data_IF_465727939353
#
_entry.id   IF_465727939353
#
_cell.length_a   1.000
_cell.length_b   1.000
_cell.length_c   1.000
_cell.angle_alpha   90.00
_cell.angle_beta   90.00
_cell.angle_gamma   90.00
#
_symmetry.space_group_name_H-M   'P 1'
#
loop_
_entity.id
_entity.type
_entity.pdbx_description
1 polymer ?
#
# COMPACT_ATOMS: atom_id res chain seq x y z
N UNK A 1 -15.26 1.89 18.26
CA UNK A 1 -15.40 1.43 16.97
C UNK A 1 -15.38 2.98 16.19
N UNK A 2 -13.87 3.68 16.57
CA UNK A 2 -13.88 4.83 15.64
C UNK A 2 -13.59 5.31 14.62
N UNK A 3 -14.30 5.03 14.06
CA UNK A 3 -14.07 5.28 12.54
C UNK A 3 -13.42 6.36 11.86
N UNK A 4 -12.35 6.13 11.64
CA UNK A 4 -11.42 7.49 10.90
C UNK A 4 -11.83 8.12 10.23
N UNK A 5 -12.49 9.28 9.83
CA UNK A 5 -13.05 10.01 8.56
C UNK A 5 -11.74 10.70 8.46
N UNK A 6 -10.86 9.84 7.44
CA UNK A 6 -9.57 10.78 7.25
C UNK A 6 -10.30 11.01 5.55
N UNK A 7 -9.85 12.83 5.41
CA UNK A 7 -9.97 13.24 4.47
C UNK A 7 -8.92 12.66 3.67
N UNK A 8 -8.70 13.41 1.94
CA UNK A 8 -8.11 12.22 1.16
C UNK A 8 -6.73 12.88 1.62
N UNK A 9 -5.33 12.13 1.70
CA UNK A 9 -4.14 12.73 2.11
C UNK A 9 -3.33 12.96 0.96
N UNK A 10 -3.20 14.17 1.07
CA UNK A 10 -1.79 14.39 -0.02
C UNK A 10 -0.23 14.55 0.42
N UNK A 11 0.06 13.36 0.10
CA UNK A 11 1.32 13.07 0.54
C UNK A 11 2.31 13.29 -0.90
N UNK A 12 3.85 13.62 -0.24
CA UNK A 12 4.75 13.90 -1.70
C UNK A 12 5.20 12.57 -1.96
N UNK A 13 5.56 12.20 -3.35
CA UNK A 13 6.15 10.84 -3.52
C UNK A 13 7.03 9.89 -3.23
N UNK A 14 7.83 10.59 -2.12
CA UNK A 14 8.84 10.15 -1.60
C UNK A 14 8.45 9.16 -0.04
N UNK A 15 7.21 10.10 0.37
CA UNK A 15 6.57 9.19 1.59
C UNK A 15 5.57 8.12 0.81
N UNK A 16 4.93 8.55 -0.10
CA UNK A 16 4.38 7.43 -1.09
C UNK A 16 5.18 6.61 -1.48
N UNK A 17 5.94 6.29 -1.64
CA UNK A 17 7.08 5.27 -2.18
C UNK A 17 8.11 4.51 -0.90
N UNK A 18 7.65 5.03 0.50
CA UNK A 18 8.10 4.51 1.53
C UNK A 18 6.56 3.11 2.17
N UNK A 19 5.92 3.57 1.85
CA UNK A 19 4.46 3.05 2.16
C UNK A 19 4.23 1.85 1.42
N UNK A 20 4.79 1.60 -0.03
CA UNK A 20 4.35 0.85 -0.73
C UNK A 20 4.70 -0.44 -0.14
N UNK A 21 5.88 -1.05 0.72
CA UNK A 21 6.35 -2.22 1.85
C UNK A 21 4.91 -2.36 2.53
N UNK A 22 4.35 -1.07 3.47
CA UNK A 22 3.36 -1.68 4.36
C UNK A 22 1.94 -1.62 3.65
N UNK A 23 1.60 -1.21 2.25
CA UNK A 23 0.64 -1.42 1.74
C UNK A 23 0.22 -2.84 1.30
N UNK A 24 1.96 -3.07 0.37
CA UNK A 24 1.59 -4.97 -0.04
C UNK A 24 1.81 -5.60 1.59
N UNK A 25 1.47 -5.60 2.13
CA UNK A 25 1.53 -6.59 3.35
C UNK A 25 -0.09 -6.12 4.37
N UNK A 26 -0.82 -5.32 3.64
CA UNK A 26 -1.80 -4.91 4.51
C UNK A 26 -1.59 -4.26 5.62
N UNK A 27 -0.50 -3.58 6.09
CA UNK A 27 -0.21 -2.85 7.31
C UNK A 27 -0.73 -1.60 7.43
N UNK A 28 -0.84 -0.92 6.36
CA UNK A 28 -1.59 0.61 6.24
C UNK A 28 -2.90 0.93 6.56
N UNK A 29 -3.13 1.89 7.40
CA UNK A 29 -4.02 2.71 8.21
C UNK A 29 -4.42 3.08 6.66
N UNK A 30 -6.22 3.09 6.37
CA UNK A 30 -6.87 2.99 5.29
C UNK A 30 -6.74 4.36 4.48
N UNK A 31 -6.83 5.24 5.11
CA UNK A 31 -6.16 6.67 4.53
C UNK A 31 -5.41 6.39 3.77
N UNK A 32 -4.03 6.04 4.49
CA UNK A 32 -2.33 5.81 3.60
C UNK A 32 -2.61 5.11 2.87
N UNK A 33 -3.31 3.88 2.03
CA UNK A 33 -4.24 2.95 1.60
C UNK A 33 -4.26 3.88 0.46
N UNK A 34 -5.25 4.23 0.38
CA UNK A 34 -6.30 4.87 -0.63
C UNK A 34 -5.42 5.81 -0.89
N UNK A 35 -4.32 6.84 -0.56
CA UNK A 35 -3.16 7.63 -0.89
C UNK A 35 -2.28 6.95 -1.95
N UNK A 36 -2.05 6.13 -0.92
CA UNK A 36 -1.16 4.82 -2.35
C UNK A 36 -1.93 4.55 -3.55
N UNK A 37 -3.49 3.94 -3.35
CA UNK A 37 -4.10 3.40 -4.66
C UNK A 37 -3.84 4.22 -5.76
N UNK A 38 -4.27 5.63 -4.92
CA UNK A 38 -4.67 6.72 -6.29
C UNK A 38 -3.17 7.30 -6.79
N UNK A 39 -2.11 7.13 -6.57
CA UNK A 39 -1.13 7.41 -6.35
C UNK A 39 -0.24 6.40 -7.07
N UNK A 40 -0.57 4.81 -7.28
CA UNK A 40 -0.28 4.03 -8.33
C UNK A 40 -0.97 4.17 -9.83
N UNK A 41 -2.03 4.54 -9.76
CA UNK A 41 -2.92 4.94 -10.78
C UNK A 41 -2.17 5.89 -11.93
N UNK A 42 -1.38 6.79 -11.13
CA UNK A 42 -0.71 8.09 -11.68
C UNK A 42 1.21 8.00 -11.82
N UNK A 43 1.55 7.06 -10.94
CA UNK A 43 3.28 7.19 -11.26
C UNK A 43 3.34 5.13 -11.92
N UNK A 44 3.54 5.19 -12.87
CA UNK A 44 3.96 3.87 -13.56
C UNK A 44 4.79 2.68 -12.61
N UNK A 45 5.99 3.66 -12.27
CA UNK A 45 7.53 3.09 -11.43
C UNK A 45 6.68 2.91 -9.94
N UNK A 46 6.18 3.04 -9.61
CA UNK A 46 5.80 2.66 -8.28
C UNK A 46 4.92 1.57 -8.46
N UNK A 47 3.50 1.83 -9.38
CA UNK A 47 2.84 -0.01 -9.70
C UNK A 47 3.30 -0.83 -10.18
N UNK A 48 4.70 -1.01 -10.76
CA UNK A 48 5.71 -1.92 -10.97
C UNK A 48 6.31 -2.31 -9.72
N UNK A 49 6.92 -1.46 -9.36
CA UNK A 49 7.62 -1.92 -7.69
C UNK A 49 6.54 -2.34 -6.67
N UNK A 50 5.11 -1.64 -6.60
CA UNK A 50 3.69 -2.38 -5.76
C UNK A 50 3.64 -3.77 -6.39
N UNK A 51 3.62 -4.36 -7.32
CA UNK A 51 3.14 -5.67 -8.19
C UNK A 51 4.35 -6.56 -7.96
N UNK A 52 5.45 -6.28 -7.87
CA UNK A 52 6.53 -6.98 -7.20
C UNK A 52 6.70 -7.37 -5.84
N UNK A 53 6.13 -6.25 -5.03
CA UNK A 53 6.35 -6.44 -3.53
C UNK A 53 5.05 -7.15 -3.20
N UNK A 54 3.68 -7.09 -3.83
CA UNK A 54 2.99 -8.35 -3.60
C UNK A 54 2.64 -9.48 -4.52
N UNK A 55 4.03 -9.97 -4.61
CA UNK A 55 4.59 -11.16 -5.84
C UNK A 55 5.18 -11.46 -4.17
N UNK A 56 6.54 -10.62 -3.91
CA UNK A 56 7.20 -11.20 -2.99
C UNK A 56 6.57 -11.69 -1.86
N UNK A 57 5.50 -10.70 -1.31
CA UNK A 57 4.61 -10.78 0.19
C UNK A 57 3.79 -12.23 -0.75
N UNK A 58 2.92 -12.64 -1.47
CA UNK A 58 2.31 -13.54 -1.38
C UNK A 58 3.58 -14.94 -1.56
N UNK A 59 4.94 -14.78 -1.56
CA UNK A 59 5.39 -16.24 -1.86
C UNK A 59 6.04 -16.47 0.05
N UNK A 60 6.02 -15.37 0.48
CA UNK A 60 6.06 -15.31 2.25
C UNK A 60 5.36 -15.86 3.16
N UNK A 61 4.06 -15.15 2.74
CA UNK A 61 2.80 -15.92 3.32
C UNK A 61 2.32 -17.21 3.21
N UNK A 62 2.69 -18.07 4.00
CA UNK A 62 2.90 -19.53 4.23
C UNK A 62 1.14 -19.70 3.98
N UNK A 63 0.51 -20.20 4.02
CA UNK A 63 -1.00 -20.49 4.12
C UNK A 63 -1.25 -20.86 5.22
N UNK A 64 -2.07 -20.09 6.29
CA UNK A 64 -2.33 -20.87 7.36
C UNK A 64 -2.43 -22.01 7.45
N UNK A 65 -2.39 -23.13 8.13
CA UNK A 65 -2.86 -23.94 8.47
C UNK A 65 -3.94 -24.41 9.25
N UNK A 66 -5.09 -24.04 8.91
CA UNK A 66 -6.26 -24.16 9.41
C UNK A 66 -6.69 -25.73 10.20
#
# INVERSE_FOLDING_TARGET
MSGHRAGPLVLEHHVLKSLLGAWALAACAQAEADAVEEHLGACGSCADEALRLREAVGLLQRPESL
#
